data_IF_893157940843
#
_entry.id   IF_893157940843
#
_cell.length_a   1.000
_cell.length_b   1.000
_cell.length_c   1.000
_cell.angle_alpha   90.00
_cell.angle_beta   90.00
_cell.angle_gamma   90.00
#
_symmetry.space_group_name_H-M   'P 1'
#
loop_
_entity.id
_entity.type
_entity.pdbx_description
1 polymer ?
#
# COMPACT_ATOMS: atom_id res chain seq x y z
N UNK A 1 -16.41 9.97 2.74
CA UNK A 1 -16.49 11.15 2.11
C UNK A 1 -16.05 12.60 2.59
N UNK A 2 -15.65 13.48 1.77
CA UNK A 2 -14.93 15.02 2.20
C UNK A 2 -16.26 16.06 1.77
N UNK A 3 -16.94 16.76 2.74
CA UNK A 3 -17.34 17.68 1.83
C UNK A 3 -17.32 19.40 2.39
N UNK A 4 -17.12 20.17 1.36
CA UNK A 4 -16.70 21.65 1.28
C UNK A 4 -16.51 22.32 0.73
N UNK A 5 -17.12 23.77 0.60
CA UNK A 5 -17.78 24.44 -0.24
C UNK A 5 -16.50 25.48 -0.46
N UNK A 6 -15.48 25.70 0.63
CA UNK A 6 -13.96 26.40 0.42
C UNK A 6 -12.85 25.15 0.58
N UNK A 7 -11.69 25.72 0.25
CA UNK A 7 -10.55 24.90 0.38
C UNK A 7 -9.87 24.52 2.04
N UNK A 8 -8.83 24.30 1.66
CA UNK A 8 -7.72 23.40 2.73
C UNK A 8 -6.97 24.56 3.35
N UNK A 9 -6.97 24.50 4.86
CA UNK A 9 -5.63 24.44 5.50
C UNK A 9 -4.62 23.64 5.08
N UNK A 10 -2.76 24.25 5.30
CA UNK A 10 -2.25 23.03 5.45
C UNK A 10 -1.30 23.28 6.04
N UNK A 11 0.00 22.36 6.65
CA UNK A 11 1.30 22.52 6.95
C UNK A 11 1.98 23.72 6.90
N UNK A 12 2.06 24.59 7.93
CA UNK A 12 2.61 25.62 8.41
C UNK A 12 1.52 26.83 8.57
N UNK A 13 0.01 26.71 7.64
CA UNK A 13 -0.99 27.63 7.87
C UNK A 13 -1.24 27.99 9.03
N UNK A 14 -1.12 26.58 10.90
CA UNK A 14 -1.24 26.67 11.96
C UNK A 14 0.04 28.08 12.90
N UNK A 15 1.26 28.35 11.93
CA UNK A 15 2.19 29.06 12.50
C UNK A 15 1.47 30.16 12.97
N UNK A 16 0.55 30.88 11.94
CA UNK A 16 -0.20 32.44 12.83
C UNK A 16 -0.86 32.31 13.78
N UNK A 17 -1.67 30.86 13.92
CA UNK A 17 -2.13 30.80 15.29
C UNK A 17 -0.92 30.14 16.74
N UNK A 18 0.35 30.39 15.88
CA UNK A 18 1.26 30.14 16.84
C UNK A 18 1.56 28.45 17.11
N UNK A 19 1.12 27.97 16.33
CA UNK A 19 1.22 26.12 16.63
C UNK A 19 1.94 25.87 15.87
N UNK A 20 3.01 25.47 16.18
CA UNK A 20 4.45 24.91 15.02
C UNK A 20 4.70 23.31 14.84
N UNK A 21 4.09 22.99 15.91
CA UNK A 21 4.26 21.25 16.36
C UNK A 21 3.51 20.53 15.23
N UNK A 22 4.07 19.15 14.41
CA UNK A 22 3.81 18.48 13.13
C UNK A 22 2.71 17.94 14.05
N UNK A 23 1.69 17.12 13.17
CA UNK A 23 1.04 16.02 13.46
C UNK A 23 1.37 15.45 14.05
N UNK A 24 0.92 14.75 15.33
CA UNK A 24 1.00 13.91 15.88
C UNK A 24 0.57 12.09 15.48
N UNK A 25 1.56 11.40 15.66
CA UNK A 25 1.83 10.30 15.07
C UNK A 25 0.72 9.03 15.42
N UNK A 26 -0.57 9.48 16.51
CA UNK A 26 -1.50 8.69 17.28
C UNK A 26 -2.63 9.46 17.09
N UNK A 27 -3.87 9.05 16.95
CA UNK A 27 -5.08 9.38 17.06
C UNK A 27 -4.83 10.10 18.12
N UNK A 28 -5.79 11.13 18.67
CA UNK A 28 -5.94 12.41 19.35
C UNK A 28 -6.75 12.83 19.45
N UNK A 29 -8.09 11.72 19.38
CA UNK A 29 -9.74 12.20 19.68
C UNK A 29 -10.01 11.39 21.30
N UNK A 30 -10.47 12.29 22.09
CA UNK A 30 -10.74 12.04 23.51
C UNK A 30 -12.02 10.99 23.71
N UNK A 31 -12.48 10.82 24.75
CA UNK A 31 -13.17 9.66 24.86
C UNK A 31 -14.71 10.63 24.65
N UNK A 32 -15.09 11.72 24.10
CA UNK A 32 -16.08 11.96 23.38
C UNK A 32 -16.22 12.18 22.12
N UNK A 33 -14.92 11.80 21.45
CA UNK A 33 -14.35 11.89 20.04
C UNK A 33 -14.67 13.59 19.41
N UNK A 34 -13.94 14.10 20.08
CA UNK A 34 -13.25 15.55 19.44
C UNK A 34 -12.09 15.25 19.87
N UNK A 35 -11.68 15.66 18.49
CA UNK A 35 -10.04 15.90 18.57
C UNK A 35 -9.51 17.24 19.17
N UNK A 36 -8.81 16.33 20.48
CA UNK A 36 -8.69 16.87 21.58
C UNK A 36 -7.08 18.24 21.37
N UNK A 37 -6.37 17.44 20.21
CA UNK A 37 -5.40 18.23 20.21
C UNK A 37 -5.02 19.64 18.92
N UNK A 38 -6.25 19.64 18.87
CA UNK A 38 -6.46 21.01 17.72
C UNK A 38 -5.50 22.00 18.18
N UNK A 39 -5.13 22.46 19.23
CA UNK A 39 -4.73 23.88 19.52
C UNK A 39 -3.03 23.65 19.39
N UNK A 40 -2.49 22.15 19.06
CA UNK A 40 -1.25 21.77 19.67
C UNK A 40 -0.36 21.61 18.45
N UNK A 41 -0.79 20.86 17.74
CA UNK A 41 -0.63 20.61 16.10
C UNK A 41 -1.06 20.83 15.01
N UNK A 42 -0.19 21.30 14.27
CA UNK A 42 -0.48 21.85 12.74
C UNK A 42 -1.31 20.84 12.51
N UNK A 43 -1.68 21.56 10.53
CA UNK A 43 -2.33 20.92 9.89
C UNK A 43 -1.12 19.97 9.17
N UNK A 44 -1.94 18.63 8.83
CA UNK A 44 -0.83 17.65 7.76
C UNK A 44 -0.75 18.52 6.22
N UNK A 45 0.34 18.18 5.81
CA UNK A 45 0.77 18.16 4.74
C UNK A 45 0.21 17.05 4.09
N UNK A 46 -0.08 17.48 2.45
CA UNK A 46 -0.61 16.63 1.67
C UNK A 46 0.67 15.37 1.20
N UNK A 47 1.39 15.44 1.22
CA UNK A 47 2.40 13.89 1.99
C UNK A 47 2.17 13.08 2.88
N UNK A 48 1.94 13.27 4.01
CA UNK A 48 1.50 13.29 5.56
C UNK A 48 -0.33 12.42 4.82
N UNK A 49 -0.88 13.31 4.89
CA UNK A 49 -2.02 12.81 4.12
C UNK A 49 -2.61 11.53 3.42
N UNK A 50 -1.66 11.52 2.40
CA UNK A 50 -1.73 10.52 0.99
C UNK A 50 -1.24 8.96 1.85
N UNK A 51 0.42 9.51 2.65
CA UNK A 51 0.81 8.33 3.66
C UNK A 51 -0.37 7.55 4.32
N UNK A 52 -0.84 8.27 5.18
CA UNK A 52 -2.08 7.48 6.53
C UNK A 52 -3.10 6.81 5.71
N UNK A 53 -3.42 7.64 4.48
CA UNK A 53 -4.94 7.44 3.68
C UNK A 53 -4.27 5.76 2.73
N UNK A 54 -3.32 5.85 2.19
CA UNK A 54 -2.32 4.97 1.73
C UNK A 54 -2.30 3.58 2.55
N UNK A 55 -1.98 4.01 3.78
CA UNK A 55 -2.11 2.69 5.03
C UNK A 55 -2.78 2.31 5.76
N UNK A 56 -3.92 3.11 5.53
CA UNK A 56 -5.00 2.75 6.58
C UNK A 56 -5.74 2.09 5.06
N UNK A 57 -5.78 2.28 4.07
CA UNK A 57 -6.42 1.83 2.67
C UNK A 57 -7.90 2.48 2.74
N UNK A 58 -7.54 3.66 2.71
CA UNK A 58 -9.00 4.57 2.87
C UNK A 58 -9.01 5.26 1.27
N UNK A 59 -9.90 5.17 0.74
CA UNK A 59 -10.13 6.32 -0.67
C UNK A 59 -11.23 7.18 -0.72
N UNK A 60 -10.31 8.82 -0.59
CA UNK A 60 -11.03 9.70 -0.06
C UNK A 60 -12.02 9.79 -1.81
N UNK A 61 -13.42 10.57 -1.69
CA UNK A 61 -14.21 11.25 -2.04
C UNK A 61 -14.33 12.58 -1.62
N UNK A 62 -13.92 13.41 -2.36
CA UNK A 62 -13.79 14.96 -2.29
C UNK A 62 -15.39 15.28 -3.07
N UNK A 63 -15.70 15.98 -2.83
CA UNK A 63 -17.21 16.58 -3.08
C UNK A 63 -17.29 17.70 -2.14
N UNK A 64 -16.95 18.38 -3.25
CA UNK A 64 -16.77 19.93 -3.12
C UNK A 64 -17.24 21.08 -4.49
N UNK A 65 -17.87 22.13 -3.83
CA UNK A 65 -18.66 23.31 -5.24
C UNK A 65 -17.72 22.94 -6.13
N UNK A 66 -18.14 23.91 -7.28
CA UNK A 66 -17.33 24.35 -8.56
C UNK A 66 -16.19 25.26 -8.03
N UNK A 67 -16.52 26.51 -7.37
CA UNK A 67 -15.41 27.17 -7.20
C UNK A 67 -14.34 26.70 -6.48
N UNK A 68 -14.09 25.12 -5.89
CA UNK A 68 -13.28 24.64 -5.49
C UNK A 68 -12.31 23.79 -5.78
N UNK A 69 -13.24 23.29 -6.93
CA UNK A 69 -13.16 21.86 -7.23
C UNK A 69 -11.41 21.63 -8.43
N UNK A 70 -10.63 22.73 -9.01
CA UNK A 70 -9.72 22.57 -9.66
C UNK A 70 -8.22 22.68 -8.52
N UNK A 71 -8.67 23.35 -7.06
CA UNK A 71 -7.76 22.60 -6.47
C UNK A 71 -8.04 21.11 -5.58
N UNK A 72 -9.21 20.78 -5.33
CA UNK A 72 -8.91 19.62 -5.14
C UNK A 72 -8.76 17.95 -5.98
N UNK A 73 -8.53 18.83 -7.28
CA UNK A 73 -8.19 18.18 -8.48
C UNK A 73 -6.93 18.01 -8.46
N UNK A 74 -6.00 18.94 -7.99
CA UNK A 74 -4.52 18.73 -8.23
C UNK A 74 -4.16 17.83 -6.54
N UNK A 75 -5.28 18.31 -5.41
CA UNK A 75 -4.84 17.10 -4.46
C UNK A 75 -5.23 15.93 -4.86
N UNK A 76 -5.76 15.57 -5.71
CA UNK A 76 -6.19 14.00 -5.92
C UNK A 76 -5.18 13.75 -6.82
N UNK A 77 -4.50 14.23 -7.55
CA UNK A 77 -3.52 13.69 -8.16
C UNK A 77 -2.31 13.03 -7.28
N UNK A 78 -2.29 13.85 -6.27
CA UNK A 78 -1.46 13.29 -4.99
C UNK A 78 -2.11 11.96 -4.29
N UNK A 79 -2.95 11.79 -3.84
CA UNK A 79 -3.41 11.33 -3.03
C UNK A 79 -4.03 10.23 -4.60
N UNK A 80 -3.51 8.89 -3.79
CA UNK A 80 -4.10 7.77 -4.79
C UNK A 80 -5.10 7.22 -4.63
N UNK A 81 -5.88 6.90 -5.74
CA UNK A 81 -7.35 6.22 -5.62
C UNK A 81 -8.33 7.03 -5.30
N UNK A 82 -8.39 8.37 -5.28
CA UNK A 82 -9.27 9.27 -4.98
C UNK A 82 -10.50 9.96 -5.96
N UNK A 83 -11.22 10.56 -5.77
CA UNK A 83 -12.48 10.77 -6.72
C UNK A 83 -12.70 12.10 -6.19
N UNK A 84 -12.74 13.09 -7.65
CA UNK A 84 -13.24 14.68 -6.97
C UNK A 84 -14.59 14.65 -8.05
N UNK A 85 -15.97 15.21 -7.31
CA UNK A 85 -16.97 15.35 -7.44
C UNK A 85 -17.35 16.77 -6.90
N UNK A 86 -18.31 17.12 -8.40
CA UNK A 86 -18.96 18.45 -7.89
C UNK A 86 -20.39 18.71 -7.27
N UNK A 87 -19.96 19.31 -5.51
CA UNK A 87 -21.02 19.37 -4.73
C UNK A 87 -22.06 20.79 -5.15
N UNK A 88 -23.87 20.76 -5.36
CA UNK A 88 -24.08 21.40 -5.50
C UNK A 88 -24.30 22.43 -4.40
N UNK A 89 -24.97 23.54 -4.21
CA UNK A 89 -24.25 24.60 -2.91
C UNK A 89 -25.66 24.04 -2.03
N UNK A 90 -26.66 23.56 -2.47
CA UNK A 90 -27.88 23.08 -1.61
C UNK A 90 -27.82 21.57 -1.42
N UNK A 91 -26.11 20.73 -1.46
CA UNK A 91 -26.19 19.62 -1.38
C UNK A 91 -27.22 18.48 -2.00
N UNK A 92 -27.73 19.11 -3.04
CA UNK A 92 -28.97 17.89 -2.88
C UNK A 92 -28.94 16.65 -4.01
N UNK A 93 -27.35 17.00 -4.62
CA UNK A 93 -27.10 15.45 -5.28
C UNK A 93 -25.54 14.67 -4.82
N UNK A 94 -25.72 14.61 -3.58
CA UNK A 94 -24.82 14.28 -2.49
C UNK A 94 -24.76 12.95 -3.04
N UNK A 95 -26.23 12.04 -2.55
CA UNK A 95 -26.64 10.84 -3.21
C UNK A 95 -25.52 10.35 -4.36
N UNK A 96 -26.27 11.09 -5.41
CA UNK A 96 -25.65 10.66 -6.46
C UNK A 96 -24.47 10.39 -6.90
N UNK A 97 -23.78 12.22 -6.27
CA UNK A 97 -21.87 12.12 -6.51
C UNK A 97 -21.24 10.70 -5.75
N UNK A 98 -22.13 10.38 -4.48
CA UNK A 98 -21.39 9.44 -4.05
C UNK A 98 -21.28 7.55 -4.70
N UNK A 99 -22.46 7.74 -5.45
CA UNK A 99 -23.03 6.40 -6.42
C UNK A 99 -21.76 6.39 -7.59
N UNK A 100 -21.90 7.48 -7.43
CA UNK A 100 -20.86 7.95 -8.85
C UNK A 100 -19.46 7.60 -8.89
N UNK A 101 -19.17 7.74 -7.31
CA UNK A 101 -17.60 7.83 -7.16
C UNK A 101 -17.26 6.78 -6.87
N UNK A 102 -18.24 5.92 -6.12
CA UNK A 102 -18.05 4.61 -5.88
C UNK A 102 -17.94 3.47 -6.90
N UNK A 103 -18.86 3.84 -8.03
CA UNK A 103 -18.80 3.18 -9.11
C UNK A 103 -17.40 3.36 -9.83
N UNK A 104 -16.90 4.11 -10.19
CA UNK A 104 -15.64 4.92 -10.58
C UNK A 104 -14.61 4.35 -9.83
N UNK A 105 -14.34 4.54 -8.75
CA UNK A 105 -13.32 3.69 -7.91
C UNK A 105 -13.08 2.06 -7.85
N UNK A 106 -14.72 1.42 -7.53
CA UNK A 106 -14.35 0.07 -7.85
C UNK A 106 -14.40 -0.25 -9.09
N UNK A 107 -14.52 0.79 -10.33
CA UNK A 107 -14.63 0.18 -11.37
C UNK A 107 -12.62 0.03 -11.97
N UNK A 108 -11.89 -0.03 -11.36
CA UNK A 108 -10.18 0.01 -11.19
C UNK A 108 -9.71 -1.02 -10.00
N UNK A 109 -9.08 -1.93 -10.40
CA UNK A 109 -7.99 -2.59 -9.55
C UNK A 109 -6.69 -3.09 -9.74
N UNK A 110 -6.21 -2.21 -8.53
CA UNK A 110 -5.19 -2.38 -8.54
C UNK A 110 -4.20 -2.70 -7.21
N UNK A 111 -3.45 -3.86 -7.61
CA UNK A 111 -2.73 -5.03 -6.77
C UNK A 111 -1.49 -4.41 -6.64
N UNK A 112 -1.81 -4.21 -5.01
CA UNK A 112 0.12 -3.80 -4.47
C UNK A 112 0.31 -4.63 -3.90
N UNK A 113 1.57 -4.64 -3.52
CA UNK A 113 2.65 -5.41 -2.46
C UNK A 113 3.08 -4.45 -1.28
N UNK A 114 3.48 -4.93 -0.06
CA UNK A 114 4.20 -4.49 1.31
C UNK A 114 5.37 -4.27 0.50
N UNK A 115 6.50 -3.59 1.06
CA UNK A 115 7.94 -3.23 1.38
C UNK A 115 8.36 -4.85 0.92
N UNK A 116 9.01 -4.66 -0.30
CA UNK A 116 10.05 -6.11 -0.53
C UNK A 116 11.18 -6.67 0.18
N UNK A 117 11.78 -7.51 0.80
CA UNK A 117 12.45 -7.86 1.78
C UNK A 117 13.89 -7.64 0.43
N UNK A 118 15.16 -7.27 1.36
CA UNK A 118 15.80 -7.35 -0.25
C UNK A 118 16.49 -8.56 -0.68
N UNK A 119 16.54 -8.44 -2.27
CA UNK A 119 17.11 -9.80 -2.70
C UNK A 119 15.71 -10.54 -2.93
N UNK A 120 14.66 -9.73 -3.42
CA UNK A 120 13.20 -10.33 -3.42
C UNK A 120 12.74 -9.31 -4.46
N UNK A 121 12.10 -9.91 -5.65
CA UNK A 121 11.87 -8.95 -6.79
C UNK A 121 10.06 -9.31 -7.00
N UNK A 122 8.95 -9.08 -7.21
CA UNK A 122 7.83 -9.30 -8.04
C UNK A 122 7.75 -9.27 -9.08
N UNK A 123 7.10 -9.25 -10.34
CA UNK A 123 6.52 -8.83 -11.51
C UNK A 123 5.11 -9.57 -11.82
N UNK A 124 3.87 -8.47 -12.08
CA UNK A 124 2.70 -8.57 -12.20
C UNK A 124 2.04 -8.66 -13.88
N UNK A 125 1.05 -10.13 -14.19
CA UNK A 125 0.39 -9.84 -15.10
C UNK A 125 -0.92 -9.74 -15.21
N UNK A 126 -1.62 -8.63 -15.90
CA UNK A 126 -2.86 -8.15 -15.65
C UNK A 126 -3.69 -8.93 -16.44
N UNK A 127 -4.38 -9.87 -16.05
CA UNK A 127 -5.74 -10.86 -17.18
C UNK A 127 -6.68 -9.99 -17.17
N UNK A 128 -7.04 -8.34 -17.12
CA UNK A 128 -8.32 -7.84 -17.62
C UNK A 128 -9.12 -8.12 -18.99
N UNK A 129 -8.61 -8.67 -19.63
CA UNK A 129 -9.14 -8.80 -20.94
C UNK A 129 -8.47 -9.79 -21.81
N UNK A 130 -8.55 -9.82 -22.65
CA UNK A 130 -8.09 -10.85 -23.65
C UNK A 130 -7.05 -9.95 -25.05
N UNK A 131 -5.54 -9.90 -24.98
CA UNK A 131 -4.76 -10.59 -24.69
C UNK A 131 -4.07 -9.71 -23.16
N UNK A 132 -3.72 -10.69 -22.25
CA UNK A 132 -3.16 -9.72 -21.26
C UNK A 132 -2.19 -8.85 -21.39
N UNK A 133 -2.10 -8.20 -20.59
CA UNK A 133 -0.92 -6.93 -20.56
C UNK A 133 0.21 -7.03 -20.54
N UNK A 134 1.22 -6.23 -20.59
CA UNK A 134 2.49 -7.29 -20.52
C UNK A 134 3.14 -6.71 -18.67
N UNK A 135 3.83 -8.22 -18.31
CA UNK A 135 4.52 -7.86 -17.08
C UNK A 135 4.91 -6.28 -16.26
N UNK A 136 4.40 -5.88 -15.33
CA UNK A 136 4.72 -4.52 -14.88
C UNK A 136 5.07 -4.99 -13.17
N UNK A 137 6.61 -4.39 -13.38
CA UNK A 137 7.17 -4.22 -11.53
C UNK A 137 7.22 -3.89 -10.83
N UNK A 138 5.94 -2.99 -10.51
CA UNK A 138 5.59 -2.23 -9.88
C UNK A 138 4.10 -2.90 -9.08
N UNK A 139 3.24 -3.85 -10.07
CA UNK A 139 2.30 -3.73 -9.23
C UNK A 139 1.01 -4.42 -10.56
N UNK A 140 0.10 -4.91 -10.08
CA UNK A 140 -1.01 -4.96 -11.33
C UNK A 140 -2.03 -4.17 -11.23
N UNK A 141 -2.23 -3.64 -12.26
CA UNK A 141 -3.37 -2.98 -13.32
C UNK A 141 -4.97 -3.27 -13.96
N UNK A 142 -6.26 -3.22 -13.21
CA UNK A 142 -7.25 -3.14 -14.25
C UNK A 142 -8.43 -1.98 -14.31
N UNK A 143 -8.45 -1.65 -15.41
CA UNK A 143 -9.40 -0.51 -15.73
C UNK A 143 -10.88 -0.94 -16.13
N UNK A 144 -11.85 -0.28 -15.81
CA UNK A 144 -13.23 -0.63 -16.71
C UNK A 144 -14.02 -1.84 -16.23
N UNK A 145 -13.53 -2.47 -14.64
CA UNK A 145 -13.96 -3.52 -13.77
C UNK A 145 -15.66 -4.02 -13.55
N UNK A 146 -16.45 -4.23 -14.28
CA UNK A 146 -17.78 -4.21 -13.75
C UNK A 146 -18.05 -4.71 -12.57
N UNK A 147 -19.09 -4.62 -11.43
CA UNK A 147 -19.53 -5.14 -10.44
C UNK A 147 -19.52 -6.52 -10.80
N UNK A 148 -19.26 -7.41 -9.76
CA UNK A 148 -19.14 -9.10 -10.39
C UNK A 148 -18.56 -9.61 -11.47
N UNK A 149 -17.69 -8.69 -12.42
CA UNK A 149 -16.81 -9.18 -12.89
C UNK A 149 -15.23 -9.59 -12.08
N UNK A 150 -14.94 -10.71 -12.45
CA UNK A 150 -13.53 -11.56 -11.92
C UNK A 150 -12.50 -11.39 -12.81
N UNK A 151 -11.58 -10.51 -12.01
CA UNK A 151 -9.85 -10.41 -12.70
C UNK A 151 -8.91 -11.23 -12.25
N UNK A 152 -8.06 -11.65 -12.94
CA UNK A 152 -6.97 -12.39 -12.82
C UNK A 152 -5.19 -12.31 -12.85
N UNK A 153 -4.57 -12.04 -11.45
CA UNK A 153 -3.34 -11.80 -12.08
C UNK A 153 -2.01 -12.66 -11.51
N UNK A 154 -1.20 -12.64 -13.08
CA UNK A 154 -0.47 -13.94 -12.41
C UNK A 154 0.71 -13.32 -12.02
N UNK A 155 1.38 -13.52 -10.86
CA UNK A 155 2.44 -12.53 -9.87
C UNK A 155 3.57 -13.57 -9.96
N UNK A 156 4.60 -13.41 -10.45
CA UNK A 156 6.10 -13.72 -10.42
C UNK A 156 6.40 -13.31 -9.46
N UNK A 157 7.56 -14.58 -8.55
CA UNK A 157 8.28 -13.57 -7.63
C UNK A 157 9.58 -14.02 -7.78
N UNK A 158 10.67 -13.74 -7.85
CA UNK A 158 11.93 -14.11 -7.81
C UNK A 158 12.86 -13.52 -6.81
N UNK A 159 13.78 -14.49 -5.90
CA UNK A 159 14.48 -14.38 -5.36
C UNK A 159 16.17 -14.41 -5.77
N UNK A 160 17.02 -13.35 -5.28
CA UNK A 160 18.26 -13.08 -5.79
C UNK A 160 19.19 -13.55 -4.74
N UNK A 161 18.57 -14.00 -3.61
CA UNK A 161 19.50 -14.43 -2.47
C UNK A 161 18.86 -15.29 -1.46
N UNK A 162 19.73 -15.99 -0.70
CA UNK A 162 19.03 -16.57 0.18
C UNK A 162 18.05 -15.88 1.48
N UNK A 163 16.86 -16.24 1.56
CA UNK A 163 16.21 -15.92 2.94
C UNK A 163 16.48 -16.53 3.78
N UNK A 164 16.94 -15.81 5.09
CA UNK A 164 16.96 -16.24 6.79
C UNK A 164 17.00 -15.26 7.45
N UNK A 165 15.74 -14.89 8.47
CA UNK A 165 14.67 -15.97 8.61
C UNK A 165 13.74 -15.77 7.26
N UNK A 166 13.05 -16.99 6.91
CA UNK A 166 11.93 -16.92 6.58
C UNK A 166 10.88 -15.17 6.08
N UNK A 167 10.34 -14.65 5.12
CA UNK A 167 9.66 -13.48 5.17
C UNK A 167 8.49 -13.72 5.02
N UNK A 168 7.83 -12.33 5.09
CA UNK A 168 6.68 -12.37 4.69
C UNK A 168 6.26 -10.97 4.10
N UNK A 169 5.48 -11.35 2.58
CA UNK A 169 5.17 -10.06 1.94
C UNK A 169 3.27 -9.89 1.61
N UNK A 170 2.89 -8.96 1.99
CA UNK A 170 1.78 -8.76 1.32
C UNK A 170 1.48 -8.46 0.33
N UNK A 171 -0.14 -8.83 0.01
CA UNK A 171 -0.82 -8.31 -1.37
C UNK A 171 -1.61 -7.96 -1.66
N UNK A 172 -2.12 -6.57 -1.51
CA UNK A 172 -3.22 -5.62 -1.18
C UNK A 172 -3.84 -5.74 -2.64
N UNK A 173 -5.29 -5.40 -2.51
CA UNK A 173 -5.92 -4.84 -3.96
C UNK A 173 -6.40 -3.11 -3.08
N UNK A 174 -5.91 -2.25 -3.38
CA UNK A 174 -6.29 -1.03 -2.90
C UNK A 174 -7.59 -0.75 -2.90
N UNK A 175 -8.31 -0.28 -1.64
CA UNK A 175 -9.89 0.28 -1.39
C UNK A 175 -10.20 -0.94 -0.76
N UNK A 176 -9.69 -2.31 -0.56
CA UNK A 176 -10.41 -3.62 -0.33
C UNK A 176 -9.57 -3.72 1.19
N UNK A 177 -10.50 -4.76 2.03
CA UNK A 177 -9.61 -4.75 3.18
C UNK A 177 -9.11 -6.34 3.52
N UNK A 178 -9.04 -6.80 2.43
CA UNK A 178 -8.51 -8.44 2.01
C UNK A 178 -6.67 -7.85 1.39
N UNK A 179 -6.12 -8.93 2.19
CA UNK A 179 -4.92 -9.11 1.84
C UNK A 179 -4.19 -10.67 1.98
N UNK A 180 -3.90 -10.77 0.68
CA UNK A 180 -3.11 -12.37 0.52
C UNK A 180 -1.54 -12.30 1.15
N UNK A 181 -1.28 -13.53 2.12
CA UNK A 181 -0.13 -13.02 2.73
C UNK A 181 1.05 -14.05 2.54
N UNK A 182 2.09 -14.08 1.69
CA UNK A 182 2.96 -14.77 1.01
C UNK A 182 3.83 -15.20 1.81
N UNK A 183 4.22 -16.29 2.02
CA UNK A 183 5.22 -16.81 3.27
C UNK A 183 6.21 -17.32 2.16
N UNK A 184 7.96 -16.47 1.97
CA UNK A 184 8.64 -16.66 1.19
C UNK A 184 9.69 -17.40 2.01
N UNK A 185 10.09 -18.62 1.66
CA UNK A 185 11.36 -19.24 2.53
C UNK A 185 12.22 -19.76 0.64
N UNK A 186 13.52 -19.57 0.78
CA UNK A 186 14.58 -20.06 -0.06
C UNK A 186 15.08 -21.54 0.10
N UNK A 187 15.13 -22.28 0.00
CA UNK A 187 15.87 -23.55 0.20
C UNK A 187 17.53 -23.13 -0.55
N UNK A 188 17.95 -23.17 0.42
CA UNK A 188 19.05 -22.48 0.09
C UNK A 188 20.68 -23.76 0.71
N UNK A 189 19.45 -24.89 2.07
CA UNK A 189 20.24 -25.68 1.94
C UNK A 189 20.45 -26.84 1.47
N UNK A 190 21.56 -27.43 1.34
CA UNK A 190 20.98 -28.80 1.28
C UNK A 190 20.89 -29.96 2.16
N UNK A 191 19.89 -30.65 1.91
CA UNK A 191 19.60 -31.71 2.14
C UNK A 191 20.56 -32.87 2.45
N UNK A 192 21.98 -32.47 2.80
CA UNK A 192 22.57 -33.81 2.83
C UNK A 192 22.92 -34.46 4.45
N UNK A 193 22.34 -35.76 4.54
CA UNK A 193 22.19 -36.13 5.92
C UNK A 193 23.80 -36.61 6.77
N UNK A 194 24.66 -35.85 6.14
CA UNK A 194 26.31 -36.47 6.67
C UNK A 194 27.35 -34.91 6.87
N UNK A 195 26.75 -34.12 7.77
CA UNK A 195 27.15 -33.42 8.65
C UNK A 195 28.26 -34.40 9.83
N UNK A 196 29.05 -34.86 9.38
CA UNK A 196 30.44 -35.84 10.99
C UNK A 196 30.90 -35.30 11.00
N UNK A 197 31.36 -34.30 11.89
CA UNK A 197 32.34 -33.53 13.05
C UNK A 197 33.34 -34.55 13.21
N UNK A 198 34.71 -34.56 12.86
CA UNK A 198 35.53 -35.46 13.57
C UNK A 198 35.48 -36.48 12.98
N UNK A 199 35.57 -36.85 11.11
CA UNK A 199 35.41 -37.79 10.64
C UNK A 199 36.40 -38.26 10.23
N UNK A 200 36.66 -39.35 10.43
CA UNK A 200 37.63 -40.40 10.44
C UNK A 200 38.46 -40.41 8.91
N UNK A 201 37.55 -40.60 7.70
CA UNK A 201 37.88 -39.92 6.38
C UNK A 201 38.06 -38.79 6.51
N UNK A 202 38.15 -38.04 6.94
CA UNK A 202 38.44 -36.48 6.90
C UNK A 202 39.75 -36.29 7.83
N UNK A 203 40.79 -37.81 8.50
CA UNK A 203 41.85 -37.46 9.38
C UNK A 203 41.29 -36.70 10.41
N UNK A 204 40.28 -36.87 10.97
CA UNK A 204 39.77 -35.78 12.11
C UNK A 204 39.22 -33.92 11.83
N UNK A 205 38.88 -34.21 10.59
CA UNK A 205 38.00 -32.64 9.78
C UNK A 205 36.87 -33.08 10.19
N UNK A 206 35.90 -32.30 9.14
CA UNK A 206 34.43 -32.36 9.22
C UNK A 206 33.94 -33.12 7.72
N UNK A 207 33.24 -33.69 7.99
CA UNK A 207 32.32 -34.51 6.49
C UNK A 207 31.37 -33.86 6.25
N UNK A 208 31.27 -33.35 5.06
CA UNK A 208 29.79 -32.14 4.76
C UNK A 208 29.42 -32.58 3.60
N UNK A 209 28.34 -32.93 3.47
CA UNK A 209 28.03 -33.62 1.53
C UNK A 209 28.56 -33.94 1.04
N UNK A 210 29.61 -35.46 1.60
CA UNK A 210 30.89 -36.16 1.16
C UNK A 210 31.77 -35.81 0.65
N UNK A 211 32.15 -33.94 1.32
CA UNK A 211 33.80 -33.33 1.28
C UNK A 211 34.21 -33.48 2.64
N UNK A 212 35.23 -33.12 3.26
CA UNK A 212 36.11 -32.89 3.97
C UNK A 212 36.53 -31.55 3.99
N UNK A 213 36.42 -30.62 5.37
CA UNK A 213 36.19 -30.06 5.57
C UNK A 213 37.26 -29.89 7.34
N UNK A 214 38.51 -28.91 6.93
CA UNK A 214 40.16 -28.97 7.87
C UNK A 214 39.46 -27.70 8.64
N UNK A 215 39.23 -27.88 9.79
CA UNK A 215 39.81 -26.91 11.06
C UNK A 215 41.81 -26.32 10.73
N UNK A 216 41.49 -25.13 10.59
CA UNK A 216 42.68 -24.75 10.33
C UNK A 216 43.32 -24.00 12.07
#
# INVERSE_FOLDING_TARGET
VFASDDTFHAAGDGKLGGIVQPPHPRCQLDDSGIYASSHLYDYPSVGHLAQVLSAANIQPIFAVTSPTMPIYQELSRLIPKSVVGELRQDSSNVVQLIAEAYNSLSSTVELQHSPLPPGISLSYESHCGDPPGPPQPHGGFCAGVHINQEVNFTVRVRASSCLDPPQRVGLRVLGFTEELSLELSTPCTCSCTQRQPQAPLCHGGTLDCGVCSCHG
#
